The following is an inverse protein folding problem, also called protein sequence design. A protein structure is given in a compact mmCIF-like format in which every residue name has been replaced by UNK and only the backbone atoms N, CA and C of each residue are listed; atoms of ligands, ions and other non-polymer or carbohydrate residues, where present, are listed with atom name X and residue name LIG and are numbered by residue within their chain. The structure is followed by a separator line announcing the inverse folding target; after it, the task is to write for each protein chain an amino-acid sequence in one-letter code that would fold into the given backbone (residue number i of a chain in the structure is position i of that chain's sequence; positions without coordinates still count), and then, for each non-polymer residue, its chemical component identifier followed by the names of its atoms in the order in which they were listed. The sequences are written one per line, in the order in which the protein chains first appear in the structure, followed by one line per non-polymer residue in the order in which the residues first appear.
data_IF_806718675988
#
_entry.id   IF_806718675988
#
_cell.length_a   1.000
_cell.length_b   1.000
_cell.length_c   1.000
_cell.angle_alpha   90.00
_cell.angle_beta   90.00
_cell.angle_gamma   90.00
#
_symmetry.space_group_name_H-M   'P 1'
#
loop_
_entity.id
_entity.type
_entity.pdbx_description
1 polymer ?
#
# COMPACT_ATOMS: atom_id res chain seq x y z
N UNK A 1 8.96 20.85 14.78
CA UNK A 1 9.16 20.73 13.36
C UNK A 1 8.87 19.57 12.76
N UNK A 2 8.49 19.40 11.45
CA UNK A 2 8.19 18.74 10.70
C UNK A 2 9.15 17.40 10.88
N UNK A 3 10.51 17.64 10.42
CA UNK A 3 11.34 17.04 10.25
C UNK A 3 12.08 16.12 12.31
N UNK A 4 11.58 17.04 12.91
CA UNK A 4 11.75 15.48 14.38
C UNK A 4 10.76 15.03 14.81
N UNK A 5 9.45 15.15 14.27
CA UNK A 5 8.49 14.53 14.44
C UNK A 5 8.93 13.47 13.02
N UNK A 6 9.39 13.39 12.25
CA UNK A 6 9.62 12.26 11.34
C UNK A 6 10.55 11.31 11.34
N UNK A 7 11.41 12.10 12.13
CA UNK A 7 12.59 11.09 12.81
C UNK A 7 11.67 10.14 14.04
N UNK A 8 10.88 10.83 14.86
CA UNK A 8 10.36 10.45 16.09
C UNK A 8 9.54 9.29 15.38
N UNK A 9 8.91 9.45 14.61
CA UNK A 9 8.04 7.99 13.62
C UNK A 9 8.73 7.10 13.35
N UNK A 10 10.08 7.50 12.52
CA UNK A 10 11.01 6.13 12.05
C UNK A 10 11.66 5.36 13.12
N UNK A 11 12.09 6.43 14.12
CA UNK A 11 11.97 5.53 15.74
C UNK A 11 11.21 4.66 15.85
N UNK A 12 10.33 5.20 16.07
CA UNK A 12 9.39 4.32 16.52
C UNK A 12 8.66 3.37 16.34
N UNK A 13 8.70 3.44 14.52
CA UNK A 13 8.65 2.60 13.97
C UNK A 13 9.47 1.20 13.51
N UNK A 14 11.06 1.68 13.83
CA UNK A 14 12.02 0.48 13.83
C UNK A 14 11.83 -0.04 15.19
N UNK A 15 11.40 0.75 16.23
CA UNK A 15 11.79 -0.22 17.41
C UNK A 15 10.23 -0.93 17.89
N UNK A 16 9.39 -0.67 16.99
CA UNK A 16 8.02 -1.46 17.34
C UNK A 16 8.25 -2.66 16.53
N UNK A 17 9.25 -2.58 15.37
CA UNK A 17 9.30 -4.08 14.26
C UNK A 17 9.88 -4.78 14.67
N UNK A 18 11.34 -4.32 15.35
CA UNK A 18 11.98 -4.86 16.23
C UNK A 18 11.53 -5.69 17.15
N UNK A 19 10.86 -4.59 18.22
CA UNK A 19 10.33 -5.36 19.54
C UNK A 19 9.36 -6.38 19.39
N UNK A 20 8.66 -6.38 18.45
CA UNK A 20 7.78 -7.19 17.76
C UNK A 20 8.45 -8.89 17.31
N UNK A 21 9.32 -8.76 16.58
CA UNK A 21 10.42 -9.83 16.20
C UNK A 21 10.90 -10.03 17.54
N UNK A 22 11.43 -9.41 18.61
CA UNK A 22 12.16 -9.66 19.67
C UNK A 22 10.80 -10.51 20.67
N UNK A 23 9.98 -10.05 20.55
CA UNK A 23 8.47 -10.88 21.50
C UNK A 23 8.60 -12.41 21.24
N UNK A 24 8.00 -12.31 19.66
CA UNK A 24 8.32 -13.72 18.75
C UNK A 24 9.20 -14.59 19.22
N UNK A 25 10.26 -14.53 19.16
CA UNK A 25 11.54 -15.14 19.52
C UNK A 25 11.92 -15.87 20.65
N UNK A 26 11.48 -14.51 21.97
CA UNK A 26 11.42 -14.53 23.23
C UNK A 26 10.08 -15.63 23.84
N UNK A 27 9.27 -15.29 23.48
CA UNK A 27 7.83 -16.29 23.70
C UNK A 27 8.14 -17.44 23.14
N UNK A 28 8.25 -17.62 21.54
CA UNK A 28 8.58 -19.01 21.15
C UNK A 28 9.73 -19.61 22.08
N UNK A 29 10.79 -19.29 22.50
CA UNK A 29 11.85 -20.03 23.59
C UNK A 29 11.08 -20.36 24.75
N UNK A 30 10.52 -19.40 25.21
CA UNK A 30 10.09 -19.73 26.97
C UNK A 30 9.10 -20.93 26.42
N UNK A 31 8.39 -20.86 25.40
CA UNK A 31 7.44 -21.77 25.31
C UNK A 31 7.81 -23.26 24.87
N UNK A 32 9.16 -23.36 24.85
CA UNK A 32 9.88 -24.66 24.41
C UNK A 32 9.99 -24.98 22.50
N UNK A 33 9.69 -23.84 22.12
CA UNK A 33 8.92 -23.94 20.54
C UNK A 33 10.76 -24.01 20.16
N UNK A 34 10.82 -25.32 18.92
CA UNK A 34 12.29 -24.72 18.31
C UNK A 34 12.17 -24.04 17.36
N UNK A 35 12.50 -22.70 17.66
CA UNK A 35 12.40 -21.51 16.83
C UNK A 35 12.88 -21.37 15.46
N UNK A 36 14.56 -22.33 15.52
CA UNK A 36 15.16 -22.39 14.69
C UNK A 36 13.91 -22.99 13.12
N UNK A 37 13.44 -24.04 13.46
CA UNK A 37 12.93 -25.01 12.79
C UNK A 37 11.49 -24.19 12.23
N UNK A 38 10.86 -23.35 12.89
CA UNK A 38 10.00 -22.85 12.84
C UNK A 38 9.85 -21.78 12.01
N UNK A 39 11.19 -21.03 12.32
CA UNK A 39 11.43 -19.97 11.28
C UNK A 39 11.47 -20.65 9.66
N UNK A 40 12.58 -21.08 9.63
CA UNK A 40 12.73 -22.19 8.61
C UNK A 40 11.60 -22.19 7.84
N UNK A 41 10.47 -22.92 8.22
CA UNK A 41 9.19 -23.20 7.59
C UNK A 41 8.28 -22.20 7.34
N UNK A 42 8.07 -21.22 8.46
CA UNK A 42 7.62 -19.78 8.01
C UNK A 42 8.33 -19.03 6.83
N UNK A 43 9.48 -19.46 6.53
CA UNK A 43 10.48 -18.12 5.53
C UNK A 43 10.09 -19.59 4.37
N UNK A 44 9.89 -20.79 4.30
CA UNK A 44 9.89 -21.38 3.26
C UNK A 44 8.27 -20.75 2.36
N UNK A 45 7.16 -20.84 3.56
CA UNK A 45 6.01 -20.41 3.18
C UNK A 45 6.11 -19.22 2.76
N UNK A 46 6.75 -18.13 2.99
CA UNK A 46 6.67 -16.56 2.26
C UNK A 46 7.92 -16.36 1.16
N UNK A 47 8.35 -17.53 0.97
CA UNK A 47 9.09 -17.87 -0.07
C UNK A 47 8.01 -17.87 -1.17
N UNK A 48 7.02 -19.40 -0.92
CA UNK A 48 5.89 -19.69 -1.82
C UNK A 48 5.21 -18.91 -2.19
N UNK A 49 5.00 -17.92 -1.64
CA UNK A 49 4.10 -16.35 -1.26
C UNK A 49 4.89 -15.34 -2.77
N UNK A 50 6.17 -15.25 -2.01
CA UNK A 50 6.73 -14.30 -2.75
C UNK A 50 6.98 -14.71 -4.62
N UNK A 51 7.14 -16.19 -5.04
CA UNK A 51 7.41 -16.90 -6.10
C UNK A 51 5.73 -16.78 -6.92
N UNK A 52 4.77 -16.63 -5.97
CA UNK A 52 3.27 -16.60 -6.59
C UNK A 52 3.57 -15.41 -6.47
N UNK A 53 3.48 -14.58 -6.20
CA UNK A 53 3.30 -12.70 -6.62
C UNK A 53 4.56 -11.95 -7.78
N UNK A 54 5.40 -13.10 -7.49
CA UNK A 54 6.18 -12.19 -8.93
C UNK A 54 5.79 -12.68 -10.29
N UNK A 55 4.73 -13.69 -11.44
CA UNK A 55 4.57 -13.25 -11.79
C UNK A 55 3.51 -11.98 -12.43
N UNK A 56 2.42 -11.83 -11.12
CA UNK A 56 1.36 -10.42 -11.15
C UNK A 56 2.16 -9.61 -10.82
N UNK A 57 3.61 -9.12 -10.01
CA UNK A 57 3.98 -8.01 -10.06
C UNK A 57 4.94 -7.62 -11.75
N UNK A 58 5.35 -8.69 -12.20
CA UNK A 58 6.30 -8.53 -13.37
C UNK A 58 5.04 -8.13 -14.39
N UNK A 59 4.09 -9.02 -14.63
CA UNK A 59 2.93 -8.02 -15.60
C UNK A 59 2.61 -7.02 -15.81
N UNK A 60 2.21 -6.67 -14.41
CA UNK A 60 1.51 -5.58 -13.87
C UNK A 60 2.48 -4.44 -14.65
N UNK A 61 4.33 -4.56 -14.36
CA UNK A 61 5.16 -3.86 -14.17
C UNK A 61 5.12 -3.03 -15.68
N UNK A 62 5.09 -4.49 -16.48
CA UNK A 62 4.89 -4.16 -17.60
C UNK A 62 3.29 -3.53 -18.39
N UNK A 63 2.62 -3.62 -17.88
CA UNK A 63 1.33 -2.78 -18.23
C UNK A 63 1.56 -1.04 -17.88
N UNK A 64 2.12 -1.36 -16.67
CA UNK A 64 1.92 0.35 -16.25
C UNK A 64 3.49 1.22 -16.90
N UNK A 65 4.62 0.08 -17.35
CA UNK A 65 5.26 0.43 -17.94
C UNK A 65 4.84 1.14 -20.01
N UNK A 66 4.12 0.09 -20.23
CA UNK A 66 3.22 0.98 -21.41
C UNK A 66 2.30 1.80 -21.27
N UNK A 67 1.78 1.90 -20.76
CA UNK A 67 0.80 2.72 -20.02
C UNK A 67 1.86 4.17 -19.59
N UNK A 68 2.41 4.36 -19.22
CA UNK A 68 3.76 5.59 -18.77
C UNK A 68 4.50 5.49 -20.35
N UNK A 69 4.83 4.88 -21.13
CA UNK A 69 5.49 4.58 -22.38
C UNK A 69 4.48 5.82 -23.12
N UNK A 70 3.37 5.07 -23.45
CA UNK A 70 2.20 5.78 -24.08
C UNK A 70 1.96 7.59 -23.72
N UNK A 71 2.74 8.33 -22.63
CA UNK A 71 1.99 8.77 -22.12
C UNK A 71 0.57 9.09 -21.51
N UNK A 72 -0.17 8.09 -21.30
CA UNK A 72 -1.76 8.17 -21.28
C UNK A 72 -1.82 8.19 -20.11
N UNK A 73 -0.76 7.53 -18.92
CA UNK A 73 -0.83 7.86 -17.63
C UNK A 73 -0.24 9.20 -17.00
N UNK A 74 0.50 10.16 -17.72
CA UNK A 74 1.15 10.96 -17.29
C UNK A 74 0.21 12.54 -17.52
N UNK A 75 -0.56 11.95 -19.05
CA UNK A 75 -2.27 12.79 -19.10
C UNK A 75 -2.83 12.68 -18.33
N UNK A 76 -3.26 11.68 -17.97
CA UNK A 76 -4.51 11.39 -16.92
C UNK A 76 -3.95 12.35 -15.82
N UNK A 77 -2.56 11.59 -15.18
CA UNK A 77 -2.28 12.65 -13.90
C UNK A 77 -2.12 14.47 -13.95
N UNK A 78 -1.72 14.80 -15.25
CA UNK A 78 -1.70 16.13 -15.57
C UNK A 78 -2.77 17.09 -15.45
N UNK A 79 -3.69 15.88 -16.09
CA UNK A 79 -5.49 16.63 -15.92
C UNK A 79 -5.63 16.75 -14.10
N UNK A 80 -5.35 15.60 -13.31
CA UNK A 80 -5.75 15.65 -12.09
C UNK A 80 -4.80 16.91 -11.52
N UNK A 81 -3.19 16.95 -11.66
CA UNK A 81 -2.97 18.14 -11.15
C UNK A 81 -3.31 19.55 -11.25
N UNK A 82 -3.84 20.06 -13.17
CA UNK A 82 -4.12 21.01 -12.91
C UNK A 82 -5.72 21.29 -12.57
N UNK A 83 -6.27 20.30 -12.41
CA UNK A 83 -7.80 20.55 -11.54
C UNK A 83 -7.30 20.34 -9.92
N UNK A 84 -6.43 20.44 -9.39
CA UNK A 84 -5.45 20.33 -7.94
C UNK A 84 -5.78 21.93 -7.27
N UNK A 85 -4.38 21.86 -9.02
CA UNK A 85 -4.12 23.71 -8.61
C UNK A 85 -4.62 24.82 -8.77
N UNK A 86 -5.85 24.47 -9.52
CA UNK A 86 -6.96 25.44 -9.59
C UNK A 86 -8.07 25.14 -9.03
N UNK A 87 -8.17 23.85 -7.76
CA UNK A 87 -8.36 24.46 -6.61
C UNK A 87 -7.72 25.27 -5.36
N UNK A 88 -6.20 25.93 -5.64
CA UNK A 88 -5.33 25.97 -4.41
C UNK A 88 -4.64 25.03 -4.12
N UNK A 89 -4.58 23.67 -4.13
CA UNK A 89 -4.01 22.33 -3.47
C UNK A 89 -2.76 22.15 -3.76
N UNK A 90 -1.86 21.50 -3.15
CA UNK A 90 -0.20 21.21 -3.33
C UNK A 90 -0.35 19.62 -3.85
N UNK A 91 0.20 19.70 -4.96
CA UNK A 91 -0.29 18.65 -6.38
C UNK A 91 0.81 17.83 -6.11
N UNK A 92 1.74 17.52 -4.48
CA UNK A 92 2.62 16.42 -4.66
C UNK A 92 2.17 15.18 -4.42
N UNK A 93 1.22 14.78 -3.99
CA UNK A 93 0.57 13.46 -4.07
C UNK A 93 -0.06 13.32 -5.16
N UNK A 94 -0.08 13.68 -6.34
CA UNK A 94 -0.87 13.26 -7.55
C UNK A 94 -0.32 11.98 -7.72
N UNK A 95 0.85 12.03 -7.74
CA UNK A 95 1.89 10.88 -8.27
C UNK A 95 1.58 9.27 -7.84
N UNK A 96 1.11 9.75 -6.58
CA UNK A 96 0.46 8.67 -5.64
C UNK A 96 -1.11 7.87 -6.23
N UNK A 97 -1.55 8.63 -6.92
CA UNK A 97 -3.17 8.17 -6.87
C UNK A 97 -3.05 7.59 -7.73
N UNK A 98 -2.12 6.81 -9.03
CA UNK A 98 -2.23 5.52 -9.41
C UNK A 98 -2.11 4.58 -8.21
N UNK A 99 -1.69 4.45 -7.31
CA UNK A 99 -1.64 3.28 -6.40
C UNK A 99 -2.92 3.11 -5.35
N UNK A 100 -3.25 4.66 -5.33
CA UNK A 100 -5.23 4.69 -4.47
C UNK A 100 -5.99 3.73 -5.59
N UNK A 101 -6.08 4.55 -6.56
CA UNK A 101 -7.10 4.05 -7.77
C UNK A 101 -7.25 2.76 -7.79
N UNK A 102 -6.01 1.99 -7.76
CA UNK A 102 -5.55 0.72 -8.16
C UNK A 102 -5.85 -0.43 -6.96
N UNK A 103 -5.65 -0.29 -5.53
CA UNK A 103 -5.92 -0.60 -5.07
C UNK A 103 -7.10 -1.73 -4.19
N UNK A 104 -8.55 -0.83 -4.67
CA UNK A 104 -9.90 -1.46 -4.52
C UNK A 104 -9.81 -2.69 -5.19
N UNK A 105 -9.47 -2.86 -6.60
CA UNK A 105 -9.15 -3.39 -7.59
C UNK A 105 -8.20 -4.42 -7.48
N UNK A 106 -6.68 -4.48 -7.24
CA UNK A 106 -5.80 -5.67 -6.92
C UNK A 106 -4.81 -4.96 -6.06
N UNK A 107 -4.46 -5.94 -5.11
CA UNK A 107 -3.51 -5.19 -3.94
C UNK A 107 -2.29 -5.78 -4.41
N UNK A 108 -2.17 -6.30 -5.61
CA UNK A 108 -0.69 -6.81 -6.48
C UNK A 108 -0.32 -5.93 -7.17
N UNK A 109 -1.40 -5.28 -7.74
CA UNK A 109 -1.47 -4.25 -9.25
C UNK A 109 -1.14 -2.59 -8.19
N UNK A 110 -1.44 -2.50 -6.97
CA UNK A 110 -1.40 -1.50 -6.55
C UNK A 110 0.12 -1.42 -5.83
N UNK A 111 0.58 -2.23 -5.71
CA UNK A 111 1.69 -2.74 -5.12
C UNK A 111 2.86 -2.32 -6.29
N UNK A 112 2.45 -3.05 -7.33
CA UNK A 112 3.27 -2.46 -8.72
C UNK A 112 3.48 -0.79 -8.76
N UNK A 113 2.77 -0.35 -8.81
CA UNK A 113 2.20 0.86 -8.73
C UNK A 113 3.05 1.56 -7.49
N UNK A 114 2.94 1.52 -6.56
CA UNK A 114 3.91 1.75 -5.37
C UNK A 114 5.61 1.66 -5.79
N UNK A 115 5.89 0.74 -6.28
CA UNK A 115 7.26 0.27 -6.84
C UNK A 115 7.35 1.00 -7.71
N UNK A 116 6.59 1.17 -9.18
CA UNK A 116 6.90 2.27 -9.90
C UNK A 116 7.23 3.48 -9.25
N UNK A 117 6.22 4.12 -8.57
CA UNK A 117 6.35 5.68 -7.97
C UNK A 117 7.81 5.41 -7.51
N UNK A 118 8.08 4.26 -6.94
CA UNK A 118 9.66 4.41 -5.91
C UNK A 118 10.56 4.68 -6.80
N UNK A 119 10.28 3.76 -7.57
CA UNK A 119 11.65 3.52 -9.26
C UNK A 119 11.45 5.38 -9.85
N UNK A 120 10.33 6.14 -9.77
CA UNK A 120 10.70 7.20 -11.00
C UNK A 120 10.74 8.58 -10.24
N UNK A 121 9.84 8.58 -8.88
CA UNK A 121 10.31 10.19 -7.46
C UNK A 121 11.11 9.14 -6.66
N UNK A 122 11.81 8.65 -6.57
CA UNK A 122 12.33 8.32 -5.08
C UNK A 122 11.88 7.67 -4.13
N UNK A 123 12.48 6.78 -3.37
CA UNK A 123 12.20 5.59 -2.41
C UNK A 123 11.30 6.74 -0.99
N UNK A 124 12.10 7.78 -1.30
CA UNK A 124 11.93 8.72 0.44
C UNK A 124 11.21 9.96 -0.44
N UNK A 125 11.28 9.73 -1.52
CA UNK A 125 9.78 10.96 -1.72
C UNK A 125 8.82 11.21 -1.51
N UNK A 126 8.09 12.71 -1.33
CA UNK A 126 6.44 12.54 -0.90
C UNK A 126 5.58 11.42 -1.46
N UNK A 127 5.78 11.60 -2.68
CA UNK A 127 4.61 10.67 -3.36
C UNK A 127 4.74 9.59 -3.32
N UNK A 128 6.14 9.08 -3.18
CA UNK A 128 6.40 7.45 -2.43
C UNK A 128 5.88 6.75 -0.93
N UNK A 129 5.67 8.20 -0.23
CA UNK A 129 5.95 7.86 1.11
C UNK A 129 4.47 7.50 0.88
N UNK A 130 3.47 8.25 0.58
CA UNK A 130 1.63 9.03 0.27
C UNK A 130 1.57 7.03 -0.38
N UNK A 131 2.25 7.27 -1.42
CA UNK A 131 1.56 5.50 -1.83
C UNK A 131 2.17 3.97 -0.76
N UNK A 132 2.80 4.68 -0.43
CA UNK A 132 3.54 2.98 0.63
C UNK A 132 2.47 3.08 2.35
N UNK A 133 2.36 4.25 2.28
CA UNK A 133 1.01 4.97 3.23
C UNK A 133 -0.84 4.03 3.56
N UNK A 134 -0.98 4.49 1.77
CA UNK A 134 -2.06 3.80 1.22
C UNK A 134 -2.40 2.96 0.83
N UNK A 135 -1.00 2.15 0.76
CA UNK A 135 -1.04 0.47 0.54
C UNK A 135 -1.17 -0.36 1.52
N UNK A 136 -0.66 0.57 2.93
CA UNK A 136 -0.37 0.02 4.12
C UNK A 136 -1.81 0.04 4.93
N UNK A 137 -2.54 1.35 4.54
CA UNK A 137 -3.47 1.63 5.62
C UNK A 137 -4.67 1.24 4.79
N UNK A 138 -5.05 0.57 3.16
CA UNK A 138 -6.07 0.61 2.91
C UNK A 138 -6.26 -1.01 2.10
N UNK A 139 -7.51 -1.42 1.84
CA UNK A 139 -7.25 -3.13 1.29
C UNK A 139 -8.25 -3.22 0.21
N UNK A 140 -7.65 -4.31 -0.13
CA UNK A 140 -8.77 -4.73 -1.70
C UNK A 140 -10.15 -4.70 -1.88
N UNK A 141 -10.91 -3.76 -1.92
CA UNK A 141 -12.20 -3.98 -1.48
C UNK A 141 -12.75 -4.85 -2.04
N UNK A 142 -13.14 -4.96 -3.51
CA UNK A 142 -13.60 -6.19 -4.23
C UNK A 142 -13.18 -7.69 -3.70
N UNK A 143 -11.64 -7.69 -4.09
CA UNK A 143 -11.59 -9.22 -3.35
C UNK A 143 -11.70 -9.61 -1.75
N UNK A 144 -11.92 -8.64 -0.87
CA UNK A 144 -12.63 -8.58 0.46
C UNK A 144 -13.92 -8.90 0.39
N UNK A 145 -14.94 -8.61 -0.24
CA UNK A 145 -16.28 -8.56 -0.41
C UNK A 145 -16.22 -9.88 -1.46
N UNK A 146 -15.43 -10.34 -2.63
CA UNK A 146 -15.76 -11.93 -2.97
C UNK A 146 -15.26 -12.82 -2.00
N UNK A 147 -15.04 -13.07 -1.37
CA UNK A 147 -14.02 -13.81 -0.35
C UNK A 147 -15.16 -14.13 0.80
N UNK A 148 -15.31 -12.73 1.34
CA UNK A 148 -15.99 -13.08 2.92
C UNK A 148 -17.46 -13.43 2.61
N UNK A 149 -18.53 -12.90 1.60
CA UNK A 149 -19.36 -12.79 1.07
C UNK A 149 -19.53 -14.21 0.36
N UNK A 150 -18.76 -14.40 -0.15
CA UNK A 150 -18.75 -16.00 -0.80
C UNK A 150 -18.76 -17.59 0.47
N UNK A 151 -17.66 -16.90 1.21
CA UNK A 151 -17.48 -17.81 2.64
C UNK A 151 -19.40 -17.86 3.43
N UNK A 152 -19.71 -17.08 3.44
CA UNK A 152 -21.21 -17.02 3.94
C UNK A 152 -22.37 -16.93 2.96
N UNK A 153 -22.05 -17.44 1.99
CA UNK A 153 -23.04 -17.35 0.61
C UNK A 153 -24.05 -15.95 0.96
N UNK A 154 -23.55 -15.30 0.71
CA UNK A 154 -23.74 -13.85 0.39
C UNK A 154 -24.15 -13.43 -0.69
N UNK A 155 -25.24 -13.64 -1.38
CA UNK A 155 -24.83 -13.44 -3.10
C UNK A 155 -25.92 -12.00 -3.67
N UNK A 156 -25.88 -11.07 -2.23
CA UNK A 156 -26.61 -9.65 -2.76
C UNK A 156 -25.26 -8.65 -1.99
N UNK A 157 -24.71 -7.79 -2.85
CA UNK A 157 -23.72 -7.08 -1.91
C UNK A 157 -24.64 -5.55 -1.26
N UNK A 158 -25.83 -5.40 -1.82
CA UNK A 158 -26.41 -3.98 -1.56
C UNK A 158 -25.41 -2.81 -1.53
N UNK A 159 -25.18 -2.56 -0.39
CA UNK A 159 -24.89 -0.89 0.13
C UNK A 159 -23.18 -1.72 0.81
N UNK A 160 -22.88 -2.49 0.40
CA UNK A 160 -21.29 -2.98 0.70
C UNK A 160 -20.58 -2.20 -0.05
N UNK A 161 -20.54 -2.40 -1.35
CA UNK A 161 -19.61 -1.88 -2.29
C UNK A 161 -19.30 -0.59 -2.06
N UNK A 162 -20.66 0.27 -1.95
CA UNK A 162 -20.54 1.65 -1.78
C UNK A 162 -19.85 2.02 -0.56
N UNK A 163 -20.67 1.48 0.26
CA UNK A 163 -19.56 1.94 1.45
C UNK A 163 -18.06 1.72 2.10
N UNK A 164 -17.70 0.47 1.36
CA UNK A 164 -16.05 -0.25 1.44
C UNK A 164 -15.95 0.89 0.53
N UNK A 165 -16.21 1.60 -0.79
CA UNK A 165 -15.43 2.45 -1.53
C UNK A 165 -15.68 4.02 -1.11
N UNK A 166 -16.59 3.74 -0.17
CA UNK A 166 -16.33 5.12 0.37
C UNK A 166 -15.46 5.60 1.68
N UNK A 167 -15.12 4.36 2.55
CA UNK A 167 -14.50 3.86 3.17
C UNK A 167 -12.72 3.99 3.10
N UNK A 168 -12.62 3.37 1.73
CA UNK A 168 -11.26 3.27 0.55
C UNK A 168 -10.96 4.86 0.31
N UNK A 169 -11.92 5.38 -0.29
CA UNK A 169 -12.00 7.02 -0.17
C UNK A 169 -11.24 7.83 1.27
N UNK A 170 -12.10 7.87 2.29
CA UNK A 170 -12.06 8.38 3.25
C UNK A 170 -10.26 7.70 3.87
N UNK A 171 -10.05 6.50 3.46
CA UNK A 171 -8.38 6.04 4.01
C UNK A 171 -7.65 6.61 2.98
N UNK A 172 -8.00 6.52 2.17
CA UNK A 172 -6.86 7.56 0.82
C UNK A 172 -6.65 8.88 1.09
N UNK A 173 -7.77 9.92 1.54
CA UNK A 173 -7.57 11.35 2.26
C UNK A 173 -6.82 11.35 3.64
N UNK A 174 -7.12 10.07 4.15
CA UNK A 174 -6.64 10.09 5.46
C UNK A 174 -4.88 10.19 5.22
N UNK A 175 -4.57 9.10 4.50
CA UNK A 175 -3.35 8.62 4.69
C UNK A 175 -2.55 9.77 3.45
N UNK A 176 -3.21 10.58 2.81
CA UNK A 176 -2.41 12.13 2.68
C UNK A 176 -2.13 13.09 3.42
N UNK A 177 -3.03 12.97 4.17
CA UNK A 177 -3.43 13.84 5.15
C UNK A 177 -2.38 13.98 6.17
N UNK A 178 -2.12 13.13 6.49
CA UNK A 178 -0.83 12.03 7.89
C UNK A 178 0.05 12.17 6.94
N UNK A 179 0.48 11.82 6.27
CA UNK A 179 1.73 12.22 5.17
C UNK A 179 1.96 13.64 5.25
N UNK A 180 1.06 14.62 4.93
CA UNK A 180 1.38 16.28 5.11
C UNK A 180 1.76 16.50 6.66
N UNK A 181 0.93 16.02 7.42
CA UNK A 181 0.96 16.27 8.73
C UNK A 181 2.79 16.02 9.34
N UNK A 182 3.46 14.66 8.49
CA UNK A 182 4.37 14.13 9.29
C UNK A 182 5.18 14.25 8.56
N UNK A 183 5.59 14.65 7.12
CA UNK A 183 6.40 14.75 5.63
C UNK A 183 6.47 15.65 4.97
N UNK A 184 5.65 17.09 5.35
CA UNK A 184 4.84 17.55 4.32
C UNK A 184 5.76 18.93 4.42
#
# INVERSE_FOLDING_TARGET
SATALAGLSSILGNLTLFGLIMLFLVIGALRKVKVYEAFVEGAKEGFDVAKNLLPYLVAMLCAVGVLRASGALDFGLDGIRHLVEWAGWDTRFVDALPTAMVKPFSGSAARAMLIETMQTSGVDSFPALVAATVQGSTETTFYVLAVYFGAVGIQRARHAVGCALLAELAGVIGAITVCYWFFG
#
